data_IF_774989106543
#
_entry.id   IF_774989106543
#
_cell.length_a   1.000
_cell.length_b   1.000
_cell.length_c   1.000
_cell.angle_alpha   90.00
_cell.angle_beta   90.00
_cell.angle_gamma   90.00
#
_symmetry.space_group_name_H-M   'P 1'
#
loop_
_entity.id
_entity.type
_entity.pdbx_description
1 polymer ?
#
# COMPACT_ATOMS: atom_id res chain seq x y z
N UNK A 1 86.20 -36.88 3.82
CA UNK A 1 85.15 -35.73 4.90
C UNK A 1 84.70 -34.81 3.99
N UNK A 2 83.32 -34.94 4.01
CA UNK A 2 82.60 -33.54 4.16
C UNK A 2 82.12 -32.51 2.74
N UNK A 3 81.29 -32.51 2.27
CA UNK A 3 80.41 -31.17 1.66
C UNK A 3 79.66 -31.41 0.63
N UNK A 4 78.84 -32.05 0.25
CA UNK A 4 77.57 -31.69 -0.36
C UNK A 4 77.32 -30.58 -0.92
N UNK A 5 76.49 -30.77 -2.17
CA UNK A 5 75.97 -30.21 -3.37
C UNK A 5 74.73 -29.12 -2.75
N UNK A 6 75.16 -27.82 -3.62
CA UNK A 6 73.87 -26.94 -3.37
C UNK A 6 73.62 -26.22 -5.10
N UNK A 7 73.22 -26.70 -6.44
CA UNK A 7 72.90 -25.96 -7.85
C UNK A 7 71.78 -24.71 -6.91
N UNK A 8 72.08 -23.69 -7.71
CA UNK A 8 70.85 -22.48 -8.23
C UNK A 8 71.56 -21.79 -9.43
N UNK A 9 70.63 -22.37 -10.61
CA UNK A 9 70.95 -22.05 -11.90
C UNK A 9 69.08 -20.40 -11.82
N UNK A 10 70.08 -19.30 -12.34
CA UNK A 10 69.10 -17.76 -12.08
C UNK A 10 68.90 -18.24 -13.36
N UNK A 11 67.31 -17.52 -13.50
CA UNK A 11 66.32 -17.85 -14.72
C UNK A 11 66.81 -16.37 -15.27
N UNK A 12 66.34 -16.61 -17.13
CA UNK A 12 66.10 -15.95 -17.98
C UNK A 12 65.06 -15.04 -17.88
N UNK A 13 65.13 -14.07 -18.78
CA UNK A 13 64.37 -12.24 -18.32
C UNK A 13 62.94 -12.96 -19.18
N UNK A 14 62.00 -12.33 -18.88
CA UNK A 14 60.68 -12.62 -19.40
C UNK A 14 60.11 -11.52 -19.32
N UNK A 15 60.03 -10.51 -20.68
CA UNK A 15 59.38 -9.66 -20.98
C UNK A 15 57.76 -9.39 -20.12
N UNK A 16 57.25 -8.45 -19.89
CA UNK A 16 55.78 -8.12 -19.48
C UNK A 16 54.79 -7.89 -20.56
N UNK A 17 53.87 -8.97 -21.28
CA UNK A 17 52.70 -9.07 -21.79
C UNK A 17 51.77 -8.26 -21.26
N UNK A 18 51.69 -6.98 -21.18
CA UNK A 18 50.88 -6.05 -21.13
C UNK A 18 49.56 -6.71 -22.34
N UNK A 19 48.88 -7.64 -22.27
CA UNK A 19 47.41 -8.06 -23.21
C UNK A 19 46.30 -7.47 -22.50
N UNK A 20 46.04 -5.89 -22.92
CA UNK A 20 44.89 -5.13 -22.83
C UNK A 20 43.87 -5.91 -22.75
N UNK A 21 42.92 -6.85 -22.17
CA UNK A 21 41.67 -7.33 -22.70
C UNK A 21 40.49 -5.85 -22.49
N UNK A 22 40.54 -5.34 -23.72
CA UNK A 22 40.02 -4.58 -24.63
C UNK A 22 38.26 -5.13 -23.73
N UNK A 23 37.80 -4.33 -22.96
CA UNK A 23 36.25 -4.33 -22.76
C UNK A 23 35.85 -3.46 -23.76
N UNK A 24 34.94 -3.74 -24.93
CA UNK A 24 34.61 -3.48 -25.55
C UNK A 24 33.43 -3.51 -25.03
N UNK A 25 33.21 -2.28 -24.48
CA UNK A 25 31.56 -1.65 -23.99
C UNK A 25 31.57 -1.45 -25.27
N UNK A 26 30.85 -1.90 -26.48
CA UNK A 26 30.18 -1.38 -27.56
C UNK A 26 28.47 -0.56 -26.71
N UNK A 27 28.82 0.79 -26.94
CA UNK A 27 27.50 1.83 -26.83
C UNK A 27 26.52 1.39 -27.78
N UNK A 28 25.30 1.63 -27.03
CA UNK A 28 24.01 1.77 -28.07
C UNK A 28 23.33 1.56 -29.13
N UNK A 29 22.82 0.42 -28.99
CA UNK A 29 20.95 0.40 -29.06
C UNK A 29 20.22 0.12 -28.29
N UNK A 30 19.68 1.23 -27.58
CA UNK A 30 18.30 1.23 -27.01
C UNK A 30 17.60 0.34 -26.67
N UNK A 31 17.89 -0.84 -26.22
CA UNK A 31 16.80 -2.39 -26.54
C UNK A 31 15.37 -1.43 -26.78
N UNK A 32 15.03 -1.80 -27.72
CA UNK A 32 13.45 -1.49 -27.65
C UNK A 32 12.40 -2.34 -26.64
N UNK A 33 12.92 -3.52 -26.64
CA UNK A 33 12.66 -4.23 -25.35
C UNK A 33 12.41 -3.79 -24.16
N UNK A 34 13.82 -2.99 -23.20
CA UNK A 34 13.80 -2.32 -22.30
C UNK A 34 12.90 -1.26 -22.37
N UNK A 35 12.66 -0.58 -23.21
CA UNK A 35 11.81 0.89 -23.41
C UNK A 35 10.72 0.24 -23.28
N UNK A 36 10.14 -0.42 -23.83
CA UNK A 36 8.75 -0.88 -23.87
C UNK A 36 8.41 -1.66 -22.60
N UNK A 37 9.52 -1.96 -21.69
CA UNK A 37 9.34 -2.25 -20.19
C UNK A 37 9.01 -1.16 -19.32
N UNK A 38 9.71 0.03 -19.40
CA UNK A 38 9.81 1.23 -18.74
C UNK A 38 8.25 1.48 -19.08
N UNK A 39 7.92 1.86 -20.26
CA UNK A 39 6.61 2.51 -20.45
C UNK A 39 5.56 1.42 -20.32
N UNK A 40 5.51 0.35 -19.83
CA UNK A 40 4.46 -0.40 -19.42
C UNK A 40 4.73 0.10 -17.89
N UNK A 41 5.91 -0.07 -17.82
CA UNK A 41 5.68 0.25 -15.73
C UNK A 41 5.31 2.01 -15.58
N UNK A 42 5.50 3.00 -16.37
CA UNK A 42 5.37 4.25 -16.23
C UNK A 42 3.60 4.21 -16.54
N UNK A 43 2.62 2.97 -17.70
CA UNK A 43 1.65 3.08 -17.30
C UNK A 43 0.89 2.12 -16.10
N UNK A 44 1.89 1.47 -15.53
CA UNK A 44 1.44 0.77 -14.79
C UNK A 44 0.93 2.12 -13.26
N UNK A 45 1.82 2.58 -13.13
CA UNK A 45 2.13 3.88 -12.06
C UNK A 45 0.97 4.71 -12.30
N UNK A 46 0.18 4.87 -13.25
CA UNK A 46 -0.39 5.74 -13.80
C UNK A 46 -2.15 5.34 -13.12
N UNK A 47 -1.80 4.17 -13.94
CA UNK A 47 -3.39 3.24 -13.26
C UNK A 47 -3.44 3.07 -12.13
N UNK A 48 -2.04 3.25 -11.35
CA UNK A 48 -2.34 2.72 -9.72
C UNK A 48 -2.58 3.96 -8.87
N UNK A 49 -2.14 5.50 -9.64
CA UNK A 49 -2.73 6.61 -9.33
C UNK A 49 -4.20 6.65 -9.84
N UNK A 50 -4.61 6.42 -10.46
CA UNK A 50 -6.20 6.82 -10.88
C UNK A 50 -7.06 5.34 -10.43
N UNK A 51 -6.74 4.70 -9.98
CA UNK A 51 -6.97 3.74 -9.12
C UNK A 51 -7.11 3.94 -7.54
N UNK A 52 -6.16 4.85 -7.30
CA UNK A 52 -6.32 5.71 -5.73
C UNK A 52 -7.34 6.49 -5.86
N UNK A 53 -7.32 7.53 -6.69
CA UNK A 53 -8.27 8.51 -6.90
C UNK A 53 -9.66 8.06 -6.88
N UNK A 54 -9.43 6.94 -7.66
CA UNK A 54 -11.48 6.41 -7.96
C UNK A 54 -11.66 5.96 -6.26
N UNK A 55 -10.86 5.31 -5.81
CA UNK A 55 -11.35 4.84 -4.32
C UNK A 55 -10.94 5.81 -2.89
N UNK A 56 -10.79 7.31 -3.41
CA UNK A 56 -11.20 8.36 -2.25
C UNK A 56 -10.07 8.17 -1.79
N UNK A 57 -8.72 7.58 -2.20
CA UNK A 57 -7.46 7.98 -1.75
C UNK A 57 -6.97 6.70 -1.04
N UNK A 58 -7.66 6.04 -0.87
CA UNK A 58 -7.41 3.72 -0.78
C UNK A 58 -7.23 3.38 -2.02
N UNK A 59 -5.92 2.61 -1.80
CA UNK A 59 -5.32 1.70 -2.58
C UNK A 59 -5.90 0.08 -2.54
N UNK A 60 -7.53 -0.37 -3.38
CA UNK A 60 -8.20 -0.58 -3.72
C UNK A 60 -7.74 -2.45 -2.98
N UNK A 61 -6.48 -2.52 -3.71
CA UNK A 61 -5.65 -4.22 -3.84
C UNK A 61 -4.68 -3.88 -2.24
N UNK A 62 -4.21 -5.24 -2.51
CA UNK A 62 -2.79 -5.71 -1.32
C UNK A 62 -3.02 -4.79 -0.26
N UNK A 63 -4.29 -5.04 0.70
CA UNK A 63 -4.24 -4.21 2.08
C UNK A 63 -3.69 -2.71 2.21
N UNK A 64 -4.39 -1.94 1.00
CA UNK A 64 -3.90 -0.73 0.75
C UNK A 64 -2.61 -0.30 0.25
N UNK A 65 -1.68 -0.79 0.21
CA UNK A 65 -0.17 -0.46 -0.29
C UNK A 65 0.27 -0.97 -1.44
N UNK A 66 1.00 -0.25 -2.54
CA UNK A 66 2.09 -0.81 -3.31
C UNK A 66 3.41 -0.74 -3.12
N UNK A 67 3.48 -1.97 -3.58
CA UNK A 67 4.83 -2.43 -3.63
C UNK A 67 5.45 -2.91 -5.50
N UNK A 68 6.56 -2.53 -4.88
CA UNK A 68 7.82 -3.29 -6.38
C UNK A 68 7.37 -4.58 -7.16
N UNK A 69 6.92 -5.77 -6.35
CA UNK A 69 6.18 -6.35 -6.58
C UNK A 69 5.08 -6.53 -7.56
N UNK A 70 4.15 -5.48 -6.60
CA UNK A 70 2.78 -5.39 -7.62
C UNK A 70 2.69 -4.47 -8.55
N UNK A 71 3.45 -3.35 -8.60
CA UNK A 71 4.05 -2.62 -9.72
C UNK A 71 4.45 -3.47 -11.03
N UNK A 72 5.32 -4.50 -10.81
CA UNK A 72 5.83 -5.30 -11.76
C UNK A 72 4.73 -6.15 -12.32
N UNK A 73 3.64 -6.87 -11.25
CA UNK A 73 2.69 -7.41 -11.74
C UNK A 73 2.04 -6.64 -12.60
N UNK A 74 1.40 -5.61 -12.19
CA UNK A 74 0.57 -4.53 -13.56
C UNK A 74 0.97 -3.98 -14.67
N UNK A 75 2.25 -4.12 -14.65
CA UNK A 75 3.01 -3.77 -15.43
C UNK A 75 3.87 -4.65 -16.68
N UNK A 76 3.06 -6.07 -16.21
CA UNK A 76 3.49 -7.47 -16.90
C UNK A 76 5.01 -7.41 -17.18
N UNK A 77 5.88 -7.31 -16.21
CA UNK A 77 7.58 -6.44 -16.03
C UNK A 77 7.85 -7.52 -15.10
N UNK A 78 9.22 -9.10 -15.04
CA UNK A 78 9.23 -9.97 -14.02
C UNK A 78 10.26 -8.86 -13.08
N UNK A 79 10.11 -9.10 -12.09
CA UNK A 79 10.91 -8.38 -11.19
C UNK A 79 12.76 -8.23 -11.11
N UNK A 80 12.75 -9.20 -11.52
CA UNK A 80 14.57 -9.74 -12.06
C UNK A 80 14.84 -8.64 -13.40
N UNK A 81 13.93 -7.59 -13.98
CA UNK A 81 14.75 -6.73 -14.98
C UNK A 81 14.84 -5.70 -14.60
N UNK A 82 14.44 -5.09 -12.84
CA UNK A 82 14.52 -3.85 -12.22
C UNK A 82 16.21 -4.26 -11.40
N UNK A 83 16.48 -5.67 -11.55
CA UNK A 83 17.53 -6.02 -11.07
C UNK A 83 19.04 -5.55 -11.90
N UNK A 84 18.43 -5.39 -13.19
CA UNK A 84 20.18 -5.38 -14.21
C UNK A 84 20.80 -4.47 -13.76
N UNK A 85 21.85 -4.40 -13.99
CA UNK A 85 22.87 -2.88 -13.96
C UNK A 85 22.56 -1.87 -14.62
N UNK A 86 22.26 -2.13 -15.74
CA UNK A 86 21.14 -1.44 -16.53
C UNK A 86 19.81 -0.14 -16.08
N UNK A 87 19.84 -1.00 -14.52
CA UNK A 87 17.99 -0.48 -14.24
C UNK A 87 18.04 -0.33 -12.37
N UNK A 88 19.19 -0.95 -12.13
CA UNK A 88 19.13 -0.97 -10.79
C UNK A 88 19.53 0.61 -10.20
N UNK A 89 20.72 1.08 -10.38
CA UNK A 89 20.86 2.43 -10.04
C UNK A 89 20.21 3.34 -10.38
N UNK A 90 18.90 3.46 -11.48
CA UNK A 90 18.50 4.30 -12.29
C UNK A 90 16.82 4.31 -12.08
N UNK A 91 16.56 3.45 -13.47
CA UNK A 91 14.71 3.33 -12.59
C UNK A 91 14.36 2.84 -11.58
N UNK A 92 15.27 1.64 -11.09
CA UNK A 92 14.37 0.93 -9.88
C UNK A 92 14.86 2.07 -8.72
N UNK A 93 15.31 3.12 -8.92
CA UNK A 93 15.73 4.13 -7.75
C UNK A 93 14.29 5.36 -7.50
N UNK A 94 14.37 5.38 -9.04
CA UNK A 94 13.07 6.53 -9.27
C UNK A 94 12.19 5.75 -8.95
N UNK A 95 11.81 4.73 -8.89
CA UNK A 95 10.21 3.57 -8.70
C UNK A 95 10.39 3.79 -7.27
N UNK A 96 11.28 3.08 -6.37
CA UNK A 96 11.54 2.69 -5.23
C UNK A 96 10.89 4.62 -4.24
N UNK A 97 11.37 5.71 -4.77
CA UNK A 97 11.28 6.85 -4.37
C UNK A 97 9.58 7.07 -4.54
N UNK A 98 9.53 6.86 -5.66
CA UNK A 98 7.90 7.20 -5.93
C UNK A 98 7.33 6.08 -5.22
N UNK A 99 7.44 4.73 -4.59
CA UNK A 99 6.86 3.81 -4.13
C UNK A 99 6.83 4.59 -2.48
N UNK A 100 8.29 4.76 -2.25
CA UNK A 100 7.84 5.66 -0.39
C UNK A 100 7.32 6.94 -0.88
N UNK A 101 7.15 7.70 -1.37
CA UNK A 101 5.99 8.74 -1.64
C UNK A 101 4.91 8.64 -1.50
N UNK A 102 4.30 7.55 -2.17
CA UNK A 102 2.77 6.98 -2.79
C UNK A 102 2.25 6.64 -1.10
N UNK A 103 3.20 5.57 -0.77
CA UNK A 103 2.70 4.76 0.40
C UNK A 103 2.85 5.58 1.52
N UNK A 104 3.76 6.61 1.71
CA UNK A 104 3.40 7.28 2.95
C UNK A 104 2.40 8.42 2.90
N UNK A 105 1.76 8.50 1.54
CA UNK A 105 0.32 9.34 1.57
C UNK A 105 -0.56 8.42 1.77
N UNK A 106 -0.55 7.41 1.32
CA UNK A 106 -1.73 6.07 1.63
C UNK A 106 -1.67 6.01 3.28
N UNK A 107 -0.61 6.21 3.97
CA UNK A 107 -0.96 5.86 5.20
C UNK A 107 -1.42 6.65 5.98
N UNK A 108 -1.22 8.07 5.66
CA UNK A 108 -1.71 9.06 6.14
C UNK A 108 -3.55 8.78 5.89
N UNK A 109 -4.30 8.50 4.48
CA UNK A 109 -4.77 8.71 4.12
C UNK A 109 -5.97 7.37 4.81
N UNK A 110 -4.91 6.47 4.73
CA UNK A 110 -6.05 5.09 5.77
C UNK A 110 -5.98 5.64 7.30
N UNK A 111 -5.16 6.23 7.58
CA UNK A 111 -5.17 6.45 9.41
C UNK A 111 -6.56 7.56 9.20
N UNK A 112 -6.77 8.68 8.68
CA UNK A 112 -7.56 9.57 8.89
C UNK A 112 -8.73 9.41 7.97
N UNK A 113 -9.11 8.03 7.47
CA UNK A 113 -10.43 7.54 7.31
C UNK A 113 -11.10 6.11 8.32
N UNK A 114 -9.88 5.96 8.91
CA UNK A 114 -10.61 4.82 10.35
C UNK A 114 -10.75 5.97 11.32
N UNK A 115 -9.92 6.96 11.40
CA UNK A 115 -10.60 8.06 12.63
C UNK A 115 -12.00 8.43 12.22
N UNK A 116 -12.10 8.73 11.06
CA UNK A 116 -13.57 9.45 10.20
C UNK A 116 -14.33 8.52 10.74
N UNK A 117 -14.20 7.46 10.83
CA UNK A 117 -15.20 6.06 10.51
C UNK A 117 -15.39 5.65 11.90
N UNK A 118 -14.24 5.48 12.88
CA UNK A 118 -14.59 5.29 13.83
C UNK A 118 -15.43 6.50 14.85
N UNK A 119 -15.64 7.65 14.37
CA UNK A 119 -15.85 8.69 14.79
C UNK A 119 -17.54 8.79 14.83
N UNK A 120 -17.39 8.51 13.45
CA UNK A 120 -19.09 7.97 12.63
C UNK A 120 -19.77 6.87 13.42
N UNK A 121 -19.21 5.96 13.77
CA UNK A 121 -19.57 4.70 14.34
C UNK A 121 -19.74 5.13 16.12
N UNK A 122 -19.21 5.76 16.49
CA UNK A 122 -19.44 6.30 17.94
C UNK A 122 -20.17 7.34 18.48
N UNK A 123 -20.24 8.24 17.27
CA UNK A 123 -21.54 9.53 17.40
C UNK A 123 -23.15 8.57 17.00
N UNK A 124 -22.89 7.65 16.18
CA UNK A 124 -24.01 6.84 15.87
C UNK A 124 -24.63 5.96 17.04
N UNK A 125 -23.62 5.17 17.62
CA UNK A 125 -23.95 4.23 19.09
C UNK A 125 -24.56 5.13 19.94
N UNK A 126 -23.98 6.51 19.81
CA UNK A 126 -24.76 7.12 21.29
C UNK A 126 -25.87 7.46 20.76
N UNK A 127 -26.11 7.79 19.52
CA UNK A 127 -27.70 8.37 19.07
C UNK A 127 -28.56 7.37 19.41
N UNK A 128 -27.96 5.97 18.93
CA UNK A 128 -29.36 5.03 18.91
C UNK A 128 -29.57 4.36 20.91
N UNK A 129 -28.14 4.39 21.33
CA UNK A 129 -28.55 4.71 22.98
C UNK A 129 -29.91 5.82 23.01
N UNK A 130 -29.28 7.04 22.65
CA UNK A 130 -29.95 8.05 23.16
C UNK A 130 -31.99 7.75 22.57
N UNK A 131 -31.55 7.48 21.22
CA UNK A 131 -33.36 6.81 21.00
C UNK A 131 -33.73 6.46 21.33
N UNK A 132 -33.16 4.80 22.31
CA UNK A 132 -33.42 3.76 23.17
C UNK A 132 -34.20 4.52 24.24
N UNK A 133 -33.18 5.21 24.98
CA UNK A 133 -33.73 5.51 26.09
C UNK A 133 -35.06 6.47 25.95
N UNK A 134 -35.35 7.20 25.10
CA UNK A 134 -36.56 8.50 25.07
C UNK A 134 -37.60 7.39 24.17
N UNK A 135 -37.37 6.50 23.48
CA UNK A 135 -38.46 5.47 23.42
C UNK A 135 -38.94 4.69 24.36
N UNK A 136 -38.06 4.50 25.46
CA UNK A 136 -38.64 3.91 26.56
C UNK A 136 -39.41 4.38 27.70
N UNK A 137 -38.96 6.09 27.25
CA UNK A 137 -39.53 7.11 28.69
C UNK A 137 -40.80 7.24 28.26
N UNK A 138 -40.94 7.26 26.11
CA UNK A 138 -42.35 7.71 25.85
C UNK A 138 -43.75 6.55 25.93
N UNK A 139 -42.79 4.97 25.88
CA UNK A 139 -43.57 3.99 25.75
C UNK A 139 -44.15 4.02 27.30
N UNK A 140 -43.25 4.16 28.31
CA UNK A 140 -44.37 4.26 29.97
C UNK A 140 -44.99 5.52 30.15
N UNK A 141 -44.77 6.85 29.18
CA UNK A 141 -45.53 7.64 29.80
C UNK A 141 -46.96 7.36 28.97
N UNK A 142 -46.76 6.97 27.64
CA UNK A 142 -47.98 6.23 27.35
C UNK A 142 -48.85 5.45 27.84
N UNK A 143 -48.26 4.19 28.67
CA UNK A 143 -49.05 3.46 29.66
C UNK A 143 -49.51 4.20 30.35
N UNK A 144 -49.12 4.73 31.07
CA UNK A 144 -49.54 5.59 32.47
C UNK A 144 -50.91 6.14 31.50
N UNK A 145 -50.80 6.89 31.23
CA UNK A 145 -51.97 7.68 30.32
C UNK A 145 -53.03 6.81 30.00
N UNK A 146 -52.50 5.77 29.02
CA UNK A 146 -54.07 4.98 28.51
C UNK A 146 -54.30 3.85 29.92
N UNK A 147 -53.50 3.45 30.76
CA UNK A 147 -54.75 3.53 31.98
C UNK A 147 -55.51 4.47 32.81
N UNK A 148 -54.90 5.51 32.99
CA UNK A 148 -55.68 6.67 33.27
C UNK A 148 -56.70 6.82 32.85
N UNK A 149 -56.63 7.28 30.87
CA UNK A 149 -57.63 7.12 30.11
C UNK A 149 -58.99 6.23 30.60
N UNK A 150 -58.76 4.97 30.65
CA UNK A 150 -59.51 3.63 31.06
C UNK A 150 -60.21 4.06 32.74
N UNK A 151 -59.95 4.20 33.38
CA UNK A 151 -60.05 4.48 34.62
C UNK A 151 -61.04 5.66 34.58
N UNK A 152 -60.82 6.98 33.89
CA UNK A 152 -62.11 8.31 33.78
C UNK A 152 -63.11 7.77 33.06
N UNK A 153 -62.41 6.94 32.11
CA UNK A 153 -64.37 6.13 30.92
C UNK A 153 -64.60 5.29 31.87
N UNK A 154 -63.99 4.20 32.77
CA UNK A 154 -65.38 3.82 33.56
C UNK A 154 -65.93 4.52 35.09
N UNK A 155 -65.47 5.60 35.29
CA UNK A 155 -66.06 6.46 35.87
C UNK A 155 -67.34 7.73 35.57
N UNK A 156 -66.68 7.99 34.63
CA UNK A 156 -67.65 8.91 33.44
C UNK A 156 -68.78 7.66 33.13
N UNK A 157 -68.68 6.79 32.98
CA UNK A 157 -69.71 5.80 32.81
C UNK A 157 -70.50 4.96 34.45
N UNK A 158 -70.25 5.46 35.03
CA UNK A 158 -70.83 4.94 36.40
C UNK A 158 -71.79 6.41 36.79
N UNK A 159 -70.77 7.97 36.72
CA UNK A 159 -71.94 8.97 36.83
C UNK A 159 -72.76 9.14 35.53
N UNK A 160 -73.02 8.56 34.60
CA UNK A 160 -73.98 8.70 33.68
C UNK A 160 -75.41 8.20 34.32
N UNK A 161 -74.96 6.91 34.82
CA UNK A 161 -76.10 6.09 34.90
C UNK A 161 -77.06 6.69 36.23
#
# INVERSE_FOLDING_TARGET
MVSVQKAQKIQGQKTPSITATMLTTTPDKGNARTEAALKRLRSAMTEIEADIAAHNGIYPFNHGRVTQSELCRRADVKKATLQNPLHKDSTRVEIMAWLDALNSTLLQTRDSTRERVTAVADNLAAEVERLTLANQLLQRQLEVAELLVSQLRQENAQLKR
#
